data_IF_171345865405
#
_entry.id   IF_171345865405
#
_cell.length_a   1.000
_cell.length_b   1.000
_cell.length_c   1.000
_cell.angle_alpha   90.00
_cell.angle_beta   90.00
_cell.angle_gamma   90.00
#
_symmetry.space_group_name_H-M   'P 1'
#
loop_
_entity.id
_entity.type
_entity.pdbx_description
1 polymer ?
#
# COMPACT_ATOMS: atom_id res chain seq x y z
N UNK A 1 32.36 27.99 -17.71
CA UNK A 1 31.37 27.49 -18.35
C UNK A 1 32.23 26.22 -18.33
N UNK A 2 31.62 25.05 -17.59
CA UNK A 2 30.56 23.91 -17.96
C UNK A 2 30.27 23.34 -16.42
N UNK A 3 28.81 23.03 -17.74
CA UNK A 3 28.06 21.65 -17.07
C UNK A 3 26.92 22.18 -16.06
N UNK A 4 26.37 21.90 -15.84
CA UNK A 4 25.21 21.53 -14.95
C UNK A 4 25.16 19.68 -14.35
N UNK A 5 25.74 19.68 -12.80
CA UNK A 5 26.10 18.47 -12.17
C UNK A 5 24.47 18.62 -11.59
N UNK A 6 23.41 17.69 -12.08
CA UNK A 6 22.75 17.19 -12.02
C UNK A 6 22.16 16.86 -10.78
N UNK A 7 21.05 17.52 -9.82
CA UNK A 7 21.37 16.77 -8.78
C UNK A 7 20.57 15.28 -8.92
N UNK A 8 21.50 14.83 -8.06
CA UNK A 8 20.95 12.74 -8.23
C UNK A 8 19.97 12.87 -7.30
N UNK A 9 18.67 12.39 -7.49
CA UNK A 9 17.47 12.63 -6.78
C UNK A 9 17.68 11.21 -6.23
N UNK A 10 18.31 11.01 -5.40
CA UNK A 10 18.77 9.18 -5.36
C UNK A 10 19.61 9.11 -4.06
N UNK A 11 19.82 10.06 -2.46
CA UNK A 11 20.28 9.33 -1.72
C UNK A 11 20.44 7.86 -1.51
N UNK A 12 20.79 6.92 -1.96
CA UNK A 12 21.13 5.24 -1.76
C UNK A 12 21.66 5.89 0.06
N UNK A 13 20.73 5.59 0.94
CA UNK A 13 21.66 5.27 2.43
C UNK A 13 22.16 4.74 2.70
N UNK A 14 23.25 4.39 2.49
CA UNK A 14 24.87 3.57 2.64
C UNK A 14 24.07 2.52 3.76
N UNK A 15 23.36 3.00 4.78
CA UNK A 15 23.06 2.12 6.22
C UNK A 15 21.80 1.17 5.80
N UNK A 16 21.94 0.84 4.46
CA UNK A 16 20.05 -0.13 4.27
C UNK A 16 20.85 -1.24 2.70
N UNK A 17 20.76 -1.91 3.27
CA UNK A 17 21.15 -3.16 2.81
C UNK A 17 19.92 -3.44 1.49
N UNK A 18 18.64 -2.67 1.78
CA UNK A 18 17.18 -3.38 0.96
C UNK A 18 16.93 -2.16 -0.05
N UNK A 19 17.35 -2.80 -1.48
CA UNK A 19 17.31 -1.43 -2.61
C UNK A 19 15.78 -0.90 -2.51
N UNK A 20 15.87 0.28 -3.06
CA UNK A 20 14.66 1.08 -3.14
C UNK A 20 13.96 0.93 -4.38
N UNK A 21 13.08 0.47 -4.36
CA UNK A 21 12.11 -0.22 -5.90
C UNK A 21 11.84 1.77 -6.22
N UNK A 22 12.40 1.68 -7.89
CA UNK A 22 12.08 3.10 -8.44
C UNK A 22 10.78 3.25 -8.49
N UNK A 23 10.27 4.62 -8.91
CA UNK A 23 8.73 4.97 -8.75
C UNK A 23 8.13 3.99 -9.95
N UNK A 24 8.39 3.97 -10.76
CA UNK A 24 7.93 3.31 -11.90
C UNK A 24 7.69 2.06 -11.80
N UNK A 25 8.24 0.91 -10.93
CA UNK A 25 8.00 -0.15 -10.21
C UNK A 25 7.21 -0.29 -8.78
N UNK A 26 7.10 0.55 -8.71
CA UNK A 26 5.88 0.54 -7.12
C UNK A 26 4.80 0.80 -7.25
N UNK A 27 4.33 -0.60 -6.51
CA UNK A 27 2.74 -0.56 -6.53
C UNK A 27 1.57 0.67 -6.34
N UNK A 28 0.88 1.09 -6.40
CA UNK A 28 -0.17 1.67 -5.84
C UNK A 28 -1.48 1.14 -5.31
N UNK A 29 -2.17 2.09 -4.55
CA UNK A 29 -3.31 1.65 -4.08
C UNK A 29 -4.05 1.38 -4.11
N UNK A 30 -4.64 2.24 -5.71
CA UNK A 30 -5.65 1.66 -6.79
C UNK A 30 -7.10 1.57 -5.67
N UNK A 31 -7.26 1.70 -4.26
CA UNK A 31 -8.80 1.69 -3.94
C UNK A 31 -9.51 2.58 -3.92
N UNK A 32 -10.91 2.44 -4.42
CA UNK A 32 -12.07 3.89 -4.82
C UNK A 32 -12.06 4.94 -3.83
N UNK A 33 -11.41 6.26 -4.24
CA UNK A 33 -11.79 7.10 -2.71
C UNK A 33 -13.09 7.31 -3.16
N UNK A 34 -14.10 8.26 -2.30
CA UNK A 34 -14.94 8.64 -1.83
C UNK A 34 -15.09 9.47 -3.05
N UNK A 35 -14.51 10.22 -3.57
CA UNK A 35 -14.64 10.71 -5.25
C UNK A 35 -14.81 9.80 -6.49
N UNK A 36 -15.10 8.82 -6.07
CA UNK A 36 -15.04 7.18 -7.45
C UNK A 36 -13.86 7.16 -7.79
N UNK A 37 -12.95 7.93 -8.00
CA UNK A 37 -11.58 8.10 -8.58
C UNK A 37 -10.80 6.69 -7.52
N UNK A 38 -9.82 6.41 -8.79
CA UNK A 38 -8.62 5.44 -8.05
C UNK A 38 -7.63 6.29 -7.18
N UNK A 39 -7.32 5.67 -6.21
CA UNK A 39 -5.85 6.25 -5.26
C UNK A 39 -4.74 5.76 -5.63
N UNK A 40 -4.20 6.65 -5.83
CA UNK A 40 -3.00 7.26 -6.24
C UNK A 40 -1.70 6.81 -5.45
N UNK A 41 -1.87 6.74 -4.10
CA UNK A 41 -1.16 6.90 -3.18
C UNK A 41 -0.39 5.75 -2.63
N UNK A 42 1.08 5.85 -2.13
CA UNK A 42 1.58 4.59 -2.14
C UNK A 42 1.19 3.61 -1.18
N UNK A 43 1.31 2.25 -1.11
CA UNK A 43 1.03 1.03 -0.47
C UNK A 43 1.76 1.39 0.95
N UNK A 44 1.85 1.13 1.99
CA UNK A 44 2.37 0.56 3.27
C UNK A 44 3.49 -0.48 2.58
N UNK A 45 4.55 -0.06 2.58
CA UNK A 45 5.63 -1.06 2.64
C UNK A 45 6.21 -1.40 3.86
N UNK A 46 6.96 -2.60 3.70
CA UNK A 46 7.87 -3.25 4.82
C UNK A 46 9.12 -3.95 3.83
N UNK A 47 10.05 -3.53 4.18
CA UNK A 47 11.75 -3.69 3.57
C UNK A 47 11.48 -3.52 1.98
N UNK A 48 10.78 -2.56 1.50
CA UNK A 48 10.82 -2.25 0.23
C UNK A 48 10.09 -2.65 -0.63
N UNK A 49 8.96 -3.86 0.22
CA UNK A 49 7.65 -4.60 -0.62
C UNK A 49 6.36 -4.06 -0.08
N UNK A 50 5.56 -4.30 -1.09
CA UNK A 50 4.18 -3.83 -0.08
C UNK A 50 3.71 -4.84 0.27
N UNK A 51 2.96 -4.61 1.63
CA UNK A 51 2.72 -5.36 2.55
C UNK A 51 1.17 -6.21 1.97
N UNK A 52 0.34 -5.24 1.68
CA UNK A 52 -1.27 -5.29 1.35
C UNK A 52 -1.54 -4.67 0.32
N UNK A 53 -0.58 -4.29 -0.95
CA UNK A 53 -0.86 -3.45 -1.46
C UNK A 53 -2.16 -2.37 -1.48
N UNK A 54 -2.15 -1.48 -0.06
CA UNK A 54 -3.06 -0.54 0.35
C UNK A 54 -2.36 0.52 1.05
N UNK A 55 -2.67 1.83 1.00
CA UNK A 55 -2.02 3.70 1.58
C UNK A 55 -2.93 3.09 3.18
N UNK A 56 -2.17 3.53 4.26
CA UNK A 56 -2.94 4.02 5.46
C UNK A 56 -4.38 4.34 5.33
N UNK A 57 -4.57 4.88 4.47
CA UNK A 57 -6.03 5.57 4.49
C UNK A 57 -7.11 4.65 3.98
N UNK A 58 -6.67 3.64 3.34
CA UNK A 58 -7.49 2.73 2.33
C UNK A 58 -6.82 1.45 3.08
N UNK A 59 -6.61 0.86 4.27
CA UNK A 59 -6.42 -0.26 5.36
C UNK A 59 -5.11 -0.99 4.86
N UNK A 60 -4.17 -0.62 4.45
CA UNK A 60 -2.85 -0.51 4.40
C UNK A 60 -2.36 -1.29 5.63
N UNK A 61 -2.49 -0.28 6.97
CA UNK A 61 -2.26 -0.53 7.79
C UNK A 61 -3.22 -1.62 8.86
N UNK A 62 -4.11 -2.42 7.92
CA UNK A 62 -5.21 -2.74 8.81
C UNK A 62 -4.63 -4.69 8.71
N UNK A 63 -4.03 -5.21 9.81
CA UNK A 63 -3.67 -6.77 9.69
C UNK A 63 -5.06 -7.96 9.62
N UNK A 64 -6.32 -7.59 9.63
CA UNK A 64 -7.06 -8.61 9.10
C UNK A 64 -7.49 -9.55 10.30
N UNK A 65 -8.19 -10.05 10.63
CA UNK A 65 -8.76 -11.49 11.46
C UNK A 65 -8.14 -12.68 11.08
N UNK A 66 -6.98 -12.69 12.58
CA UNK A 66 -5.64 -13.70 12.36
C UNK A 66 -6.76 -14.91 12.94
N UNK A 67 -7.43 -14.79 13.71
CA UNK A 67 -8.27 -16.35 14.26
C UNK A 67 -9.11 -16.64 13.44
N UNK A 68 -9.54 -18.07 13.26
CA UNK A 68 -10.63 -18.10 12.95
C UNK A 68 -12.00 -18.23 13.11
N UNK A 69 -12.40 -17.74 14.70
CA UNK A 69 -13.65 -16.96 14.93
C UNK A 69 -13.85 -15.81 14.67
N UNK A 70 -12.60 -14.87 14.52
CA UNK A 70 -12.47 -13.67 13.93
C UNK A 70 -12.71 -13.64 12.50
N UNK A 71 -12.20 -14.44 11.49
CA UNK A 71 -12.71 -15.03 10.35
C UNK A 71 -14.08 -15.19 9.77
N UNK A 72 -14.89 -16.30 10.43
CA UNK A 72 -15.83 -16.60 10.64
C UNK A 72 -16.93 -15.34 11.06
N UNK A 73 -16.65 -14.96 11.90
CA UNK A 73 -17.69 -13.20 11.69
C UNK A 73 -17.76 -12.52 10.98
N UNK A 74 -16.51 -12.23 10.09
CA UNK A 74 -16.22 -11.30 9.82
C UNK A 74 -17.36 -11.86 8.07
N UNK A 75 -17.01 -13.65 7.63
CA UNK A 75 -17.74 -14.17 6.68
C UNK A 75 -19.21 -14.00 7.05
N UNK A 76 -19.64 -13.84 8.18
CA UNK A 76 -21.36 -14.20 8.60
C UNK A 76 -21.42 -12.33 8.47
N UNK A 77 -21.00 -11.83 9.01
CA UNK A 77 -21.51 -9.81 8.54
C UNK A 77 -21.08 -9.99 7.43
N UNK A 78 -20.95 -10.13 6.26
CA UNK A 78 -20.49 -10.12 4.69
C UNK A 78 -21.70 -10.72 4.23
N UNK A 79 -22.15 -12.34 4.43
CA UNK A 79 -23.02 -12.71 4.10
C UNK A 79 -24.38 -11.69 4.07
N UNK A 80 -24.60 -11.97 5.78
CA UNK A 80 -25.58 -10.81 6.28
C UNK A 80 -26.08 -9.53 5.34
N UNK A 81 -24.50 -8.75 5.01
CA UNK A 81 -25.23 -7.55 4.13
C UNK A 81 -25.49 -7.49 2.99
N UNK A 82 -24.67 -8.59 2.20
CA UNK A 82 -25.28 -9.51 0.89
C UNK A 82 -26.44 -10.03 0.58
N UNK A 83 -27.21 -10.42 1.49
CA UNK A 83 -28.84 -10.68 1.77
C UNK A 83 -29.23 -9.31 2.08
N UNK A 84 -29.43 -8.22 2.19
CA UNK A 84 -29.63 -6.91 2.66
C UNK A 84 -29.68 -6.52 1.57
N UNK A 85 -29.29 -6.31 0.33
CA UNK A 85 -28.88 -5.69 -0.50
C UNK A 85 -29.45 -5.74 -1.40
#
# INVERSE_FOLDING_TARGET
MPLLVGYICGKKSLLSEIPQKSRANRVVCNATTRKGTRCQAPPVSINNEPKNGRCKLHGGMSTGPRTEKGRAAISASNKRRAKNK
#
